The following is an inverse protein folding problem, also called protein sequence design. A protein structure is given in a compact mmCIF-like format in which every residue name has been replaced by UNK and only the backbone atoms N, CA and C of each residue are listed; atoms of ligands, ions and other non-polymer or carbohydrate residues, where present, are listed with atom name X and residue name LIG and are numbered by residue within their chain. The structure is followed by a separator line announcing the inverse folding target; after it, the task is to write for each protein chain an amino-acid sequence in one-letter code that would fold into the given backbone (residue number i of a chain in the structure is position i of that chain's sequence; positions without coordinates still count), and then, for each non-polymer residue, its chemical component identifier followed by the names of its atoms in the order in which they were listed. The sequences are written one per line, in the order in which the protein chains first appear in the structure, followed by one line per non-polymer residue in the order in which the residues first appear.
data_IF_978343709561
#
_entry.id   IF_978343709561
#
_cell.length_a   1.000
_cell.length_b   1.000
_cell.length_c   1.000
_cell.angle_alpha   90.00
_cell.angle_beta   90.00
_cell.angle_gamma   90.00
#
_symmetry.space_group_name_H-M   'P 1'
#
loop_
_entity.id
_entity.type
_entity.pdbx_description
1 polymer ?
#
# COMPACT_ATOMS: atom_id res chain seq x y z
N UNK A 1 -2.44 -29.08 7.57
CA UNK A 1 -2.57 -29.52 6.32
C UNK A 1 -3.81 -28.90 5.26
N UNK A 2 -2.97 -27.93 4.40
CA UNK A 2 -4.05 -27.67 3.39
C UNK A 2 -4.47 -28.21 2.02
N UNK A 3 -5.39 -28.68 1.84
CA UNK A 3 -6.25 -29.23 0.19
C UNK A 3 -6.63 -28.09 -0.57
N UNK A 4 -5.91 -28.11 -1.60
CA UNK A 4 -6.63 -26.79 -3.10
C UNK A 4 -7.41 -27.36 -3.31
N UNK A 5 -8.85 -27.35 -3.96
CA UNK A 5 -9.96 -27.91 -4.95
C UNK A 5 -10.32 -26.48 -5.69
N UNK A 6 -10.26 -26.54 -7.03
CA UNK A 6 -10.89 -25.23 -7.60
C UNK A 6 -12.19 -24.64 -6.76
N UNK A 7 -11.42 -23.48 -6.34
CA UNK A 7 -12.96 -22.91 -5.78
C UNK A 7 -12.97 -23.00 -4.38
N UNK A 8 -12.37 -23.35 -3.08
CA UNK A 8 -12.41 -23.03 -1.80
C UNK A 8 -11.15 -23.31 -1.19
N UNK A 9 -10.45 -22.86 -0.23
CA UNK A 9 -9.56 -23.10 0.78
C UNK A 9 -10.36 -22.50 2.06
N UNK A 10 -10.16 -23.64 2.98
CA UNK A 10 -10.75 -23.74 4.48
C UNK A 10 -9.75 -23.69 5.67
N UNK A 11 -9.95 -22.99 6.10
CA UNK A 11 -9.31 -22.73 7.46
C UNK A 11 -9.82 -22.65 8.61
N UNK A 12 -9.26 -23.87 9.60
CA UNK A 12 -10.51 -23.81 10.83
C UNK A 12 -10.09 -23.31 12.46
N UNK A 13 -10.41 -21.83 12.62
CA UNK A 13 -10.96 -21.26 13.79
C UNK A 13 -10.05 -20.99 14.39
N UNK A 14 -10.06 -19.26 15.59
CA UNK A 14 -11.02 -19.22 16.06
C UNK A 14 -11.11 -17.53 16.65
N UNK A 15 -12.37 -17.25 16.37
CA UNK A 15 -13.11 -15.91 17.32
C UNK A 15 -13.03 -14.27 16.56
N UNK A 16 -14.60 -14.54 16.48
CA UNK A 16 -15.15 -13.03 15.87
C UNK A 16 -14.80 -13.02 14.85
N UNK A 17 -15.52 -13.40 13.98
CA UNK A 17 -15.96 -12.68 12.36
C UNK A 17 -17.01 -12.08 12.48
N UNK A 18 -17.29 -11.23 12.30
CA UNK A 18 -18.38 -9.92 11.51
C UNK A 18 -18.50 -10.47 10.24
N UNK A 19 -19.49 -11.16 9.76
CA UNK A 19 -19.88 -11.28 8.39
C UNK A 19 -20.33 -10.11 7.81
N UNK A 20 -19.52 -9.76 6.89
CA UNK A 20 -19.19 -8.58 6.05
C UNK A 20 -19.92 -9.29 4.42
N UNK A 21 -21.30 -9.11 4.16
CA UNK A 21 -21.64 -9.70 3.48
C UNK A 21 -20.90 -9.43 1.61
N UNK A 22 -20.37 -10.13 1.10
CA UNK A 22 -19.83 -9.65 -0.18
C UNK A 22 -20.74 -9.23 -1.44
N UNK A 23 -22.10 -8.70 -1.02
CA UNK A 23 -22.89 -8.97 -1.86
C UNK A 23 -23.69 -7.19 -2.01
N UNK A 24 -23.16 -5.84 -2.49
CA UNK A 24 -23.86 -5.14 -3.27
C UNK A 24 -22.65 -3.97 -3.08
N UNK A 25 -21.97 -3.95 -3.80
CA UNK A 25 -21.20 -2.95 -4.45
C UNK A 25 -21.97 -1.84 -5.13
N UNK A 26 -22.65 -0.82 -4.59
CA UNK A 26 -23.33 0.14 -4.99
C UNK A 26 -22.27 0.98 -5.09
N UNK A 27 -21.96 1.62 -6.71
CA UNK A 27 -20.68 2.38 -6.61
C UNK A 27 -21.44 3.97 -6.23
N UNK A 28 -22.22 4.52 -5.64
CA UNK A 28 -23.10 5.20 -5.24
C UNK A 28 -21.90 6.60 -4.43
N UNK A 29 -21.55 7.32 -4.97
CA UNK A 29 -20.46 8.31 -4.09
C UNK A 29 -19.56 7.60 -3.55
N UNK A 30 -18.24 7.39 -4.35
CA UNK A 30 -16.94 7.66 -3.36
C UNK A 30 -16.77 9.03 -3.20
N UNK A 31 -17.49 9.33 -2.34
CA UNK A 31 -16.87 10.86 -1.51
C UNK A 31 -15.32 10.90 -1.95
N UNK A 32 -15.05 11.72 -2.90
CA UNK A 32 -13.48 11.75 -3.19
C UNK A 32 -12.91 12.81 -1.79
N UNK A 33 -12.26 12.33 -1.03
CA UNK A 33 -11.86 12.69 0.11
C UNK A 33 -11.16 14.22 0.03
N UNK A 34 -12.12 15.25 0.22
CA UNK A 34 -11.10 16.57 -0.24
C UNK A 34 -10.19 16.66 0.75
N UNK A 35 -8.79 16.27 0.12
CA UNK A 35 -7.51 16.30 0.16
C UNK A 35 -7.28 18.41 0.50
N UNK A 36 -6.79 18.17 1.75
CA UNK A 36 -6.54 19.78 1.66
C UNK A 36 -5.89 20.35 0.99
N UNK A 37 -6.16 21.55 0.47
CA UNK A 37 -5.38 21.82 -0.43
C UNK A 37 -3.71 22.48 0.18
N UNK A 38 -3.13 21.72 1.09
CA UNK A 38 -2.24 22.41 1.78
C UNK A 38 -1.40 21.09 1.22
N UNK A 39 -0.29 21.52 0.94
CA UNK A 39 1.17 20.24 0.35
C UNK A 39 1.39 19.47 1.00
N UNK A 40 0.36 18.54 1.18
CA UNK A 40 0.55 16.95 1.80
C UNK A 40 2.04 16.83 1.42
N UNK A 41 2.33 16.02 2.22
CA UNK A 41 4.26 15.52 1.94
C UNK A 41 3.82 14.15 0.71
N UNK A 42 4.95 14.14 0.14
CA UNK A 42 4.42 12.91 -0.97
C UNK A 42 5.53 11.76 -0.94
N UNK A 43 5.39 10.76 -0.94
CA UNK A 43 6.38 9.46 -0.76
C UNK A 43 6.21 8.46 -2.21
N UNK A 44 7.70 8.43 -2.47
CA UNK A 44 7.61 7.88 -3.68
C UNK A 44 8.82 6.68 -3.37
N UNK A 45 9.21 5.94 -4.62
CA UNK A 45 10.49 5.23 -4.57
C UNK A 45 11.25 5.31 -5.49
N UNK A 46 13.02 5.35 -4.97
CA UNK A 46 14.14 5.35 -6.36
C UNK A 46 14.11 4.04 -6.18
N UNK A 47 14.68 3.60 -7.80
CA UNK A 47 14.93 2.70 -8.51
C UNK A 47 16.12 3.06 -9.27
N UNK A 48 17.69 2.62 -8.50
CA UNK A 48 18.81 3.71 -8.91
C UNK A 48 19.55 2.07 -9.35
N UNK A 49 18.92 1.28 -10.30
CA UNK A 49 19.50 -0.06 -10.82
C UNK A 49 19.21 -1.08 -10.04
N UNK A 50 19.86 -2.05 -10.50
CA UNK A 50 19.67 -3.70 -10.06
C UNK A 50 19.98 -3.91 -8.57
N UNK A 51 18.90 -4.73 -7.77
CA UNK A 51 19.17 -4.41 -6.69
C UNK A 51 19.20 -3.85 -5.65
N UNK A 52 18.81 -1.94 -6.03
CA UNK A 52 18.84 -1.00 -5.81
C UNK A 52 17.44 0.04 -5.33
N UNK A 53 16.41 -0.33 -4.26
CA UNK A 53 15.24 0.37 -4.58
C UNK A 53 15.51 0.59 -2.94
N UNK A 54 15.07 2.46 -2.95
CA UNK A 54 14.86 3.11 -1.98
C UNK A 54 13.24 4.08 -1.33
N UNK A 55 12.44 3.74 -0.67
CA UNK A 55 11.51 4.93 -0.45
C UNK A 55 11.48 6.05 0.02
N UNK A 56 11.62 7.30 -0.14
CA UNK A 56 11.58 8.62 0.51
C UNK A 56 10.22 9.33 0.24
N UNK A 57 10.07 10.37 1.63
CA UNK A 57 8.93 11.11 1.10
C UNK A 57 9.54 12.77 1.66
N UNK A 58 8.62 13.67 1.40
CA UNK A 58 8.99 14.94 1.26
C UNK A 58 8.70 15.69 2.45
N UNK A 59 8.21 14.91 3.52
CA UNK A 59 8.21 15.10 5.13
C UNK A 59 9.71 14.62 5.45
N UNK A 60 11.10 14.68 5.25
CA UNK A 60 12.30 14.18 5.76
C UNK A 60 12.51 12.42 5.80
N UNK A 61 11.61 11.76 5.71
CA UNK A 61 11.54 10.43 6.17
C UNK A 61 12.03 9.66 4.63
N UNK A 62 13.10 8.95 5.08
CA UNK A 62 13.57 7.74 4.35
C UNK A 62 13.95 6.47 4.82
N UNK A 63 13.52 5.21 3.84
CA UNK A 63 13.29 3.91 3.71
C UNK A 63 14.64 3.34 4.21
N UNK A 64 15.22 1.73 4.32
CA UNK A 64 15.94 0.93 4.30
C UNK A 64 16.32 1.05 2.55
N UNK A 65 17.47 0.87 2.10
CA UNK A 65 18.31 0.64 0.99
C UNK A 65 17.29 -1.22 0.72
N UNK A 66 16.72 -1.01 -0.05
CA UNK A 66 16.41 -2.98 -0.13
C UNK A 66 16.82 -3.30 -1.73
N UNK A 67 16.72 -4.45 -1.64
CA UNK A 67 17.27 -5.36 -3.34
C UNK A 67 16.00 -5.48 -3.94
N UNK A 68 14.95 -5.43 -3.51
CA UNK A 68 13.57 -5.78 -4.08
C UNK A 68 12.91 -4.62 -4.43
N UNK A 69 12.56 -3.92 -5.30
CA UNK A 69 11.58 -2.86 -5.75
C UNK A 69 10.36 -3.03 -4.66
N UNK A 70 9.58 -3.95 -4.89
CA UNK A 70 8.42 -4.53 -4.15
C UNK A 70 8.54 -3.92 -2.36
N UNK A 71 9.69 -4.54 -2.15
CA UNK A 71 9.82 -4.38 -0.58
C UNK A 71 10.19 -2.76 -0.74
N UNK A 72 10.95 -1.60 -1.49
CA UNK A 72 10.78 -0.86 -1.21
C UNK A 72 9.06 0.26 -1.12
N UNK A 73 7.95 -0.43 -2.08
CA UNK A 73 6.85 -0.03 -1.90
C UNK A 73 6.33 -0.09 -1.01
N UNK A 74 6.67 -1.26 -0.40
CA UNK A 74 5.87 -1.65 0.91
C UNK A 74 6.29 -0.54 2.06
N UNK A 75 7.82 -0.32 1.66
CA UNK A 75 7.80 1.04 2.86
C UNK A 75 7.25 1.92 2.67
N UNK A 76 7.41 2.42 1.73
CA UNK A 76 6.70 3.63 0.78
C UNK A 76 5.14 3.73 1.67
N UNK A 77 4.18 2.19 1.44
CA UNK A 77 3.08 2.46 1.67
C UNK A 77 2.73 2.36 3.38
N UNK A 78 3.35 1.81 3.82
CA UNK A 78 3.97 1.57 5.28
C UNK A 78 3.40 3.12 5.69
N UNK A 79 4.64 3.97 5.45
CA UNK A 79 4.98 5.18 6.15
C UNK A 79 3.65 5.74 5.50
N UNK A 80 3.24 6.01 4.92
CA UNK A 80 1.73 7.05 3.58
C UNK A 80 0.91 6.55 4.64
N UNK A 81 0.49 5.32 5.28
CA UNK A 81 -0.74 5.03 6.04
C UNK A 81 -0.47 5.47 7.32
N UNK A 82 1.02 5.60 8.10
CA UNK A 82 1.36 5.91 9.41
C UNK A 82 1.18 7.34 9.72
N UNK A 83 1.85 8.23 8.70
CA UNK A 83 1.97 9.50 8.41
C UNK A 83 1.07 10.06 7.68
N UNK A 84 0.01 9.88 7.30
CA UNK A 84 -1.20 10.31 6.25
C UNK A 84 0.00 11.02 5.47
N UNK A 85 0.74 10.63 4.62
CA UNK A 85 1.63 11.19 3.72
C UNK A 85 0.47 10.75 2.33
N UNK A 86 1.10 11.21 1.18
CA UNK A 86 0.81 11.01 -0.11
C UNK A 86 1.63 10.25 -0.92
N UNK A 87 0.66 9.24 -1.59
CA UNK A 87 1.82 8.17 -2.48
C UNK A 87 2.14 8.95 -3.44
N UNK A 88 3.13 9.46 -3.85
CA UNK A 88 3.30 9.47 -5.92
C UNK A 88 2.33 8.53 -6.89
N UNK A 89 2.04 9.73 -7.63
CA UNK A 89 1.23 9.15 -8.90
C UNK A 89 2.46 9.25 -10.16
N UNK A 90 3.43 8.75 -10.63
CA UNK A 90 3.80 6.98 -10.21
C UNK A 90 4.56 6.93 -8.90
N UNK A 91 4.31 5.86 -8.26
CA UNK A 91 4.63 5.36 -7.42
C UNK A 91 6.38 5.43 -7.11
N UNK A 92 6.68 5.18 -7.96
CA UNK A 92 8.08 4.66 -8.63
C UNK A 92 8.43 5.14 -9.48
N UNK A 93 9.98 6.80 -9.14
CA UNK A 93 10.41 7.16 -9.77
C UNK A 93 11.72 6.61 -10.27
N UNK A 94 12.02 5.95 -12.08
CA UNK A 94 12.76 5.51 -12.35
C UNK A 94 13.40 7.27 -13.39
N UNK A 95 14.87 6.83 -12.80
CA UNK A 95 15.29 7.55 -13.59
C UNK A 95 16.32 6.71 -14.85
#
# INVERSE_FOLDING_TARGET
MITVTSGAVTVQEAAMVKTLDATTFDPGTLEAGTLDAGTQDVVYVHSLGLAHATAACTCGWSGRRRILRAAAEQDAWLHAMAERCQVASPLVLTW
#
